data_IF_883111845219
#
_entry.id   IF_883111845219
#
_cell.length_a   1.000
_cell.length_b   1.000
_cell.length_c   1.000
_cell.angle_alpha   90.00
_cell.angle_beta   90.00
_cell.angle_gamma   90.00
#
_symmetry.space_group_name_H-M   'P 1'
#
loop_
_entity.id
_entity.type
_entity.pdbx_description
1 polymer ?
#
# COMPACT_ATOMS: atom_id res chain seq x y z
N UNK A 1 -31.38 11.85 7.33
CA UNK A 1 -29.96 12.19 8.02
C UNK A 1 -29.33 12.28 7.07
N UNK A 2 -28.09 13.42 6.88
CA UNK A 2 -27.14 13.68 6.10
C UNK A 2 -26.13 12.95 6.11
N UNK A 3 -25.52 11.68 5.28
CA UNK A 3 -24.27 10.80 5.78
C UNK A 3 -23.23 12.14 5.85
N UNK A 4 -22.18 12.09 7.04
CA UNK A 4 -21.10 12.44 7.42
C UNK A 4 -20.05 12.49 6.06
N UNK A 5 -19.18 13.30 5.88
CA UNK A 5 -18.04 13.04 5.17
C UNK A 5 -17.20 12.25 5.13
N UNK A 6 -16.29 12.32 6.64
CA UNK A 6 -15.96 11.35 7.53
C UNK A 6 -16.48 9.67 7.36
N UNK A 7 -18.00 9.54 7.49
CA UNK A 7 -17.91 8.20 7.37
C UNK A 7 -18.40 7.93 5.56
N UNK A 8 -18.27 8.60 4.96
CA UNK A 8 -18.47 8.34 3.57
C UNK A 8 -16.83 7.67 3.15
N UNK A 9 -15.73 8.21 3.85
CA UNK A 9 -14.36 7.99 3.64
C UNK A 9 -14.35 6.78 3.80
N UNK A 10 -14.81 6.91 5.19
CA UNK A 10 -14.41 5.65 5.66
C UNK A 10 -14.90 4.16 5.43
N UNK A 11 -15.87 4.35 4.62
CA UNK A 11 -16.75 3.33 3.84
C UNK A 11 -16.05 3.03 2.54
N UNK A 12 -15.47 4.06 2.30
CA UNK A 12 -14.83 4.05 0.82
C UNK A 12 -13.68 2.93 1.24
N UNK A 13 -12.86 3.52 1.82
CA UNK A 13 -11.03 2.97 2.71
C UNK A 13 -11.58 1.53 2.95
N UNK A 14 -12.75 1.09 3.57
CA UNK A 14 -12.63 0.00 4.20
C UNK A 14 -13.55 -0.85 3.04
N UNK A 15 -14.04 -0.40 1.64
CA UNK A 15 -14.26 -1.18 0.67
C UNK A 15 -13.07 -1.73 -0.31
N UNK A 16 -12.02 -0.77 -0.40
CA UNK A 16 -10.55 -0.40 -0.73
C UNK A 16 -9.90 -1.55 -0.08
N UNK A 17 -9.79 -1.64 1.45
CA UNK A 17 -9.39 -2.21 2.01
C UNK A 17 -9.63 -4.05 2.05
N UNK A 18 -10.82 -4.10 1.55
CA UNK A 18 -11.51 -5.53 1.24
C UNK A 18 -10.64 -5.90 -0.12
N UNK A 19 -10.62 -5.24 -1.33
CA UNK A 19 -10.05 -5.56 -2.30
C UNK A 19 -8.44 -5.52 -2.54
N UNK A 20 -7.59 -4.92 -1.64
CA UNK A 20 -6.40 -3.88 -1.70
C UNK A 20 -5.28 -5.45 -0.57
N UNK A 21 -6.08 -6.51 -0.93
CA UNK A 21 -4.87 -7.47 0.06
C UNK A 21 -4.18 -7.78 -0.53
N UNK A 22 -3.46 -7.49 -1.64
CA UNK A 22 -2.22 -7.91 -2.12
C UNK A 22 -0.71 -6.43 -2.00
N UNK A 23 0.16 -6.58 -1.85
CA UNK A 23 1.39 -5.51 -1.45
C UNK A 23 2.22 -5.61 -2.66
N UNK A 24 2.76 -4.75 -3.55
CA UNK A 24 4.22 -5.17 -4.04
C UNK A 24 5.11 -4.10 -4.22
N UNK A 25 6.50 -3.73 -4.16
CA UNK A 25 7.42 -2.58 -4.81
C UNK A 25 7.60 -2.52 -6.09
N UNK A 26 7.27 -0.92 -5.65
CA UNK A 26 7.18 -0.20 -6.89
C UNK A 26 8.59 0.80 -6.92
N UNK A 27 9.12 0.59 -8.21
CA UNK A 27 10.00 1.42 -8.59
C UNK A 27 9.81 2.72 -9.37
N UNK A 28 8.47 2.84 -9.61
CA UNK A 28 7.34 3.83 -9.83
C UNK A 28 6.25 4.12 -9.28
N UNK A 29 5.39 4.93 -9.68
CA UNK A 29 4.19 4.75 -9.44
C UNK A 29 3.49 4.24 -10.43
N UNK A 30 3.56 4.12 -11.44
CA UNK A 30 3.06 3.09 -12.63
C UNK A 30 4.24 1.88 -13.22
N UNK A 31 5.26 1.45 -12.57
CA UNK A 31 6.04 -0.10 -12.44
C UNK A 31 5.93 -0.66 -11.27
N UNK A 32 5.59 -1.51 -11.50
CA UNK A 32 5.82 -2.64 -10.30
C UNK A 32 7.14 -3.58 -10.82
N UNK A 33 8.20 -3.43 -9.07
CA UNK A 33 9.12 -4.81 -9.17
C UNK A 33 8.64 -5.94 -9.74
N UNK A 34 10.40 -6.58 -10.30
CA UNK A 34 9.93 -7.81 -10.51
C UNK A 34 10.27 -8.74 -9.12
N UNK A 35 9.28 -8.87 -8.42
CA UNK A 35 9.60 -9.05 -6.53
C UNK A 35 8.20 -9.43 -6.56
N UNK A 36 7.67 -11.12 -5.69
CA UNK A 36 6.63 -11.42 -5.19
C UNK A 36 5.58 -10.26 -4.37
N UNK A 37 4.60 -10.53 -4.78
CA UNK A 37 3.82 -9.82 -3.87
C UNK A 37 3.38 -10.19 -2.59
N UNK A 38 2.89 -9.53 -1.71
CA UNK A 38 2.62 -10.19 0.05
C UNK A 38 0.98 -9.89 0.13
N UNK A 39 0.89 -10.76 1.19
CA UNK A 39 -0.85 -10.36 1.64
C UNK A 39 -0.75 -9.05 2.64
N UNK A 40 -1.29 -8.36 3.07
CA UNK A 40 -1.37 -7.37 4.35
C UNK A 40 -2.88 -7.67 4.70
N UNK A 41 -3.31 -7.54 5.94
CA UNK A 41 -4.54 -8.00 6.72
C UNK A 41 -4.69 -5.81 6.98
N UNK A 42 -6.04 -6.02 6.92
CA UNK A 42 -6.20 -4.31 7.33
C UNK A 42 -6.98 -3.61 8.43
N UNK A 43 -6.12 -2.59 9.17
CA UNK A 43 -7.28 -2.72 10.65
C UNK A 43 -7.86 -1.11 10.21
N UNK A 44 -9.06 -1.39 10.56
CA UNK A 44 -9.59 0.68 10.26
C UNK A 44 -8.83 1.41 11.12
N UNK A 45 -8.71 2.48 10.95
CA UNK A 45 -7.71 3.75 11.63
C UNK A 45 -9.00 4.20 12.46
N UNK A 46 -8.73 5.41 12.55
CA UNK A 46 -9.61 6.41 13.28
C UNK A 46 -10.79 6.65 12.73
N UNK A 47 -12.52 5.98 13.11
CA UNK A 47 -13.55 6.40 12.65
C UNK A 47 -13.69 7.19 11.89
N UNK A 48 -14.06 7.62 10.71
CA UNK A 48 -14.20 8.90 9.80
C UNK A 48 -12.64 9.40 9.41
N UNK A 49 -11.59 9.18 9.68
CA UNK A 49 -10.32 10.11 9.12
C UNK A 49 -10.48 9.33 7.48
N UNK A 50 -11.15 7.82 7.34
CA UNK A 50 -10.33 7.59 5.49
C UNK A 50 -8.91 6.47 5.64
N UNK A 51 -8.52 6.08 6.47
CA UNK A 51 -7.43 5.76 6.30
C UNK A 51 -7.79 4.11 7.36
N UNK A 52 -6.81 3.34 6.36
CA UNK A 52 -6.58 1.94 6.68
C UNK A 52 -5.32 1.42 6.88
N UNK A 53 -4.66 1.00 7.87
CA UNK A 53 -3.89 0.45 8.34
C UNK A 53 -3.26 -1.11 7.79
N UNK A 54 -2.70 -1.53 7.35
CA UNK A 54 -2.95 -2.92 6.76
C UNK A 54 -1.20 -3.01 7.72
N UNK A 55 -1.21 -4.56 8.00
CA UNK A 55 0.10 -5.35 8.91
C UNK A 55 1.30 -5.38 7.98
N UNK A 56 2.27 -4.96 8.39
CA UNK A 56 3.82 -5.05 7.99
C UNK A 56 3.93 -6.24 7.36
N UNK A 57 4.28 -5.76 5.62
CA UNK A 57 4.91 -7.00 5.15
C UNK A 57 6.37 -6.97 4.88
N UNK A 58 6.95 -8.28 4.55
CA UNK A 58 8.23 -8.04 4.26
C UNK A 58 8.45 -8.45 2.74
N UNK A 59 9.00 -7.89 1.88
CA UNK A 59 9.08 -7.87 0.17
C UNK A 59 10.50 -8.18 -0.28
N UNK A 60 10.80 -9.69 -0.61
CA UNK A 60 12.31 -9.80 -1.03
C UNK A 60 12.66 -9.15 -2.59
N UNK A 61 13.49 -8.03 -2.13
CA UNK A 61 13.39 -7.73 -3.79
C UNK A 61 14.75 -7.59 -4.23
N UNK A 62 15.17 -7.27 -5.42
CA UNK A 62 16.20 -7.33 -6.52
C UNK A 62 16.99 -6.10 -5.63
N UNK A 63 18.35 -5.75 -6.01
CA UNK A 63 19.02 -4.80 -6.50
C UNK A 63 17.95 -3.50 -7.05
N UNK A 64 18.07 -2.60 -6.57
CA UNK A 64 17.11 -1.29 -7.42
C UNK A 64 16.70 -0.39 -6.62
N UNK A 65 15.98 0.52 -6.92
CA UNK A 65 15.65 1.89 -6.59
C UNK A 65 14.01 1.77 -6.35
N UNK A 66 13.17 1.54 -4.96
CA UNK A 66 12.06 1.51 -4.58
C UNK A 66 11.29 3.05 -3.66
N UNK A 67 10.27 3.23 -5.29
CA UNK A 67 10.08 4.88 -4.35
C UNK A 67 8.31 4.63 -4.00
N UNK A 68 7.68 3.56 -4.54
CA UNK A 68 6.05 3.25 -4.19
C UNK A 68 5.86 2.15 -3.74
N UNK A 69 4.73 1.59 -3.22
CA UNK A 69 4.30 0.85 -3.05
C UNK A 69 2.61 0.67 -3.69
N UNK A 70 2.36 -0.55 -4.41
CA UNK A 70 1.23 -0.98 -5.32
C UNK A 70 0.26 -1.55 -4.64
N UNK A 71 -0.69 -1.66 -4.14
CA UNK A 71 -1.97 -2.42 -3.75
C UNK A 71 -2.51 -3.38 -4.86
N UNK A 72 -3.01 -4.18 -4.97
CA UNK A 72 -3.29 -5.01 -5.72
C UNK A 72 -4.61 -5.72 -5.37
N UNK A 73 -5.66 -6.53 -6.38
CA UNK A 73 -6.56 -7.65 -6.33
C UNK A 73 -5.92 -8.76 -5.95
N UNK A 74 -4.94 -9.19 -6.69
CA UNK A 74 -4.24 -10.72 -6.58
C UNK A 74 -3.20 -11.06 -6.79
N UNK A 75 -2.79 -11.79 -6.15
CA UNK A 75 -1.21 -12.51 -5.82
C UNK A 75 -0.51 -12.21 -7.11
N UNK A 76 -0.59 -12.50 -8.44
CA UNK A 76 -0.46 -11.87 -9.75
C UNK A 76 -1.07 -11.74 -10.57
N UNK A 77 -1.13 -10.48 -11.33
CA UNK A 77 -1.79 -10.12 -12.37
C UNK A 77 -3.02 -9.18 -11.55
N UNK A 78 -4.23 -9.17 -12.17
CA UNK A 78 -5.33 -8.54 -11.44
C UNK A 78 -4.92 -6.78 -11.42
N UNK A 79 -5.96 -6.37 -11.09
CA UNK A 79 -6.11 -4.80 -11.33
C UNK A 79 -5.39 -3.87 -10.41
N UNK A 80 -4.22 -3.11 -10.27
CA UNK A 80 -4.12 -2.19 -9.48
C UNK A 80 -5.41 -1.03 -8.73
N UNK A 81 -5.11 -1.55 -7.65
CA UNK A 81 -6.59 -0.48 -6.68
C UNK A 81 -6.06 0.79 -6.49
N UNK A 82 -4.46 0.68 -5.75
CA UNK A 82 -4.02 2.18 -5.09
C UNK A 82 -2.54 2.19 -5.51
N UNK A 83 -1.70 2.92 -5.28
CA UNK A 83 -0.32 3.00 -5.06
C UNK A 83 -0.12 4.60 -4.10
N UNK A 84 0.96 4.22 -3.46
CA UNK A 84 1.40 5.32 -2.30
C UNK A 84 2.65 5.55 -2.28
N UNK A 85 3.37 6.57 -2.46
CA UNK A 85 4.84 6.84 -2.10
C UNK A 85 5.40 5.92 -0.74
N UNK A 86 6.35 5.20 -0.80
CA UNK A 86 7.27 5.07 0.18
C UNK A 86 7.44 6.08 1.14
N UNK A 87 6.89 6.55 2.36
CA UNK A 87 7.29 7.80 3.53
C UNK A 87 8.06 7.00 4.82
N UNK A 88 9.04 7.82 4.96
CA UNK A 88 9.89 7.71 6.44
C UNK A 88 9.55 9.38 6.93
N UNK A 89 8.88 9.72 8.12
CA UNK A 89 8.61 10.50 8.48
C UNK A 89 7.99 11.22 8.42
N UNK A 90 6.88 11.01 7.45
CA UNK A 90 6.41 11.98 6.44
C UNK A 90 6.72 12.40 5.26
N UNK A 91 7.68 12.02 4.89
CA UNK A 91 8.22 12.63 3.41
C UNK A 91 8.39 11.33 2.74
N UNK A 92 8.51 11.85 1.12
CA UNK A 92 9.05 10.35 0.43
C UNK A 92 10.61 9.73 0.46
N UNK A 93 10.71 9.00 0.91
CA UNK A 93 12.16 8.21 1.35
C UNK A 93 12.68 7.03 -0.01
N UNK A 94 12.76 6.91 -0.76
CA UNK A 94 13.28 5.78 -1.63
C UNK A 94 14.25 5.03 -0.82
N UNK A 95 13.57 3.72 -1.43
CA UNK A 95 14.77 2.70 -0.57
C UNK A 95 15.50 1.79 -1.53
N UNK A 96 17.23 2.07 -1.65
CA UNK A 96 17.55 1.66 -2.23
C UNK A 96 18.51 0.59 -1.61
N UNK A 97 18.24 -0.57 -2.18
CA UNK A 97 19.03 -1.65 -2.42
C UNK A 97 20.56 -1.79 -3.31
N UNK A 98 21.43 -1.85 -2.72
CA UNK A 98 22.69 -2.25 -3.85
C UNK A 98 22.82 -4.30 -4.38
N UNK A 99 21.87 -4.93 -3.76
CA UNK A 99 21.86 -6.40 -4.05
C UNK A 99 20.46 -6.98 -3.13
N UNK A 100 20.27 -7.81 -3.54
CA UNK A 100 19.07 -8.81 -2.84
C UNK A 100 18.59 -8.43 -1.53
N UNK A 101 17.65 -7.59 -1.04
CA UNK A 101 16.98 -7.49 0.49
C UNK A 101 15.80 -7.71 0.43
N UNK A 102 15.46 -7.09 1.69
CA UNK A 102 14.10 -6.97 2.46
C UNK A 102 13.87 -5.72 2.26
N UNK A 103 12.75 -5.25 1.88
CA UNK A 103 12.08 -3.96 2.03
C UNK A 103 10.60 -4.24 3.05
N UNK A 104 11.08 -4.00 4.10
CA UNK A 104 9.86 -3.29 5.04
C UNK A 104 8.72 -2.50 5.20
N UNK A 105 7.63 -2.64 5.03
CA UNK A 105 6.39 -1.76 4.91
C UNK A 105 5.17 -1.86 5.39
N UNK A 106 4.89 -0.89 5.90
CA UNK A 106 3.31 -0.70 6.73
C UNK A 106 2.65 0.17 5.49
N UNK A 107 1.37 -0.88 5.10
CA UNK A 107 0.76 -0.30 3.87
C UNK A 107 -0.70 0.42 4.51
N UNK A 108 -0.95 1.45 3.68
CA UNK A 108 -1.97 2.16 3.89
C UNK A 108 -2.53 2.78 3.15
N UNK A 109 -3.84 2.41 3.60
CA UNK A 109 -4.96 3.01 2.07
C UNK A 109 -5.89 4.47 3.31
N UNK A 110 -5.54 5.86 2.32
CA UNK A 110 -5.93 6.63 2.42
C UNK A 110 -6.85 7.48 1.56
N UNK A 111 -7.81 8.03 1.82
CA UNK A 111 -9.08 8.51 0.85
C UNK A 111 -9.57 9.81 1.71
N UNK A 112 -9.18 11.02 0.79
CA UNK A 112 -9.24 12.12 0.71
C UNK A 112 -10.74 12.92 0.71
#
# INVERSE_FOLDING_TARGET
>A
MPLSQGSTKEALAGDLAVKATWVAAMTSASAEASAARKQTTWSSGTAGDGVYTGSQVEIDVPAGVYTHIGYFLASTGGSLVQVNEIKAGGSPAPQEFTGAGKLLVTPQIEVD
#
